data_IF_307454259785
#
_entry.id   IF_307454259785
#
_cell.length_a   1.000
_cell.length_b   1.000
_cell.length_c   1.000
_cell.angle_alpha   90.00
_cell.angle_beta   90.00
_cell.angle_gamma   90.00
#
_symmetry.space_group_name_H-M   'P 1'
#
loop_
_entity.id
_entity.type
_entity.pdbx_description
1 polymer ?
#
# COMPACT_ATOMS: atom_id res chain seq x y z
N UNK A 1 -13.62 -0.30 -7.28
CA UNK A 1 -12.18 0.75 -7.49
C UNK A 1 -12.21 0.42 -8.67
N UNK A 2 -12.26 2.26 -8.86
CA UNK A 2 -12.29 3.04 -10.39
C UNK A 2 -11.55 2.52 -11.53
N UNK A 3 -11.62 1.66 -11.58
CA UNK A 3 -11.23 0.96 -13.06
C UNK A 3 -9.29 0.64 -12.71
N UNK A 4 -8.92 0.26 -11.40
CA UNK A 4 -8.02 0.05 -11.22
C UNK A 4 -7.80 -1.35 -10.26
N UNK A 5 -7.02 -2.27 -11.11
CA UNK A 5 -7.06 -3.90 -10.77
C UNK A 5 -5.78 -4.01 -9.70
N UNK A 6 -6.31 -4.41 -8.17
CA UNK A 6 -5.29 -4.68 -7.47
C UNK A 6 -4.82 -6.22 -7.92
N UNK A 7 -3.51 -6.13 -7.52
CA UNK A 7 -2.64 -7.39 -7.77
C UNK A 7 -2.29 -7.75 -6.48
N UNK A 8 -2.88 -8.39 -5.79
CA UNK A 8 -2.21 -9.00 -4.03
C UNK A 8 -1.87 -10.67 -4.29
N UNK A 9 -1.40 -10.82 -3.47
CA UNK A 9 -0.89 -11.95 -3.52
C UNK A 9 -1.93 -12.79 -2.01
N UNK A 10 -1.90 -13.96 -2.12
CA UNK A 10 -3.35 -14.30 -1.13
C UNK A 10 -1.84 -14.89 0.42
N UNK A 11 -1.05 -14.63 1.06
CA UNK A 11 0.12 -14.79 1.43
C UNK A 11 0.08 -13.79 3.45
N UNK A 12 0.40 -14.21 4.16
CA UNK A 12 -0.08 -13.80 5.51
C UNK A 12 0.83 -12.84 5.11
N UNK A 13 0.75 -11.40 5.69
CA UNK A 13 1.76 -10.55 5.64
C UNK A 13 2.51 -10.72 7.09
N UNK A 14 2.22 -11.59 8.01
CA UNK A 14 2.78 -11.95 9.37
C UNK A 14 3.43 -13.64 8.90
N UNK A 15 4.63 -13.75 9.50
CA UNK A 15 5.17 -15.38 9.34
C UNK A 15 5.02 -15.64 7.83
N UNK A 16 5.42 -14.91 6.68
CA UNK A 16 5.41 -15.40 5.56
C UNK A 16 6.89 -16.05 5.02
N UNK A 17 6.91 -16.91 4.14
CA UNK A 17 7.93 -17.13 3.35
C UNK A 17 8.44 -16.49 1.78
N UNK A 18 8.95 -15.21 1.72
CA UNK A 18 9.20 -14.66 0.42
C UNK A 18 9.46 -15.51 -0.72
N UNK A 19 9.74 -16.38 -0.78
CA UNK A 19 9.91 -17.48 -1.54
C UNK A 19 8.61 -18.25 -2.17
N UNK A 20 7.69 -17.90 -1.43
CA UNK A 20 6.20 -18.31 -1.96
C UNK A 20 5.61 -16.95 -2.57
N UNK A 21 6.04 -16.08 -2.68
CA UNK A 21 5.35 -14.72 -2.68
C UNK A 21 5.78 -14.30 -4.50
N UNK A 22 5.07 -14.82 -5.42
CA UNK A 22 5.70 -14.74 -6.84
C UNK A 22 5.48 -13.33 -7.05
N UNK A 23 4.51 -12.65 -6.42
CA UNK A 23 3.75 -11.12 -6.49
C UNK A 23 4.77 -10.06 -5.85
N UNK A 24 5.84 -10.57 -5.16
CA UNK A 24 6.51 -9.63 -4.05
C UNK A 24 7.06 -8.70 -5.20
N UNK A 25 7.20 -7.07 -4.18
CA UNK A 25 7.52 -6.28 -5.41
C UNK A 25 8.98 -5.88 -5.52
N UNK A 26 9.30 -5.57 -6.71
CA UNK A 26 10.33 -6.04 -7.65
C UNK A 26 10.43 -6.89 -8.65
N UNK A 27 9.75 -7.99 -8.17
CA UNK A 27 10.03 -8.77 -8.68
C UNK A 27 9.39 -8.83 -10.74
N UNK A 28 9.96 -9.72 -11.54
CA UNK A 28 9.70 -9.50 -12.83
C UNK A 28 8.19 -10.42 -13.31
N UNK A 29 7.64 -10.93 -12.39
CA UNK A 29 6.06 -11.68 -12.07
C UNK A 29 5.16 -10.42 -12.00
N UNK A 30 5.98 -9.70 -10.82
CA UNK A 30 4.77 -8.19 -10.50
C UNK A 30 4.59 -7.41 -11.64
N UNK A 31 5.54 -7.26 -12.47
CA UNK A 31 5.57 -6.31 -13.33
C UNK A 31 5.04 -6.50 -14.55
N UNK A 32 5.21 -7.75 -14.65
CA UNK A 32 4.64 -8.82 -16.06
C UNK A 32 3.05 -8.42 -15.68
N UNK A 33 2.58 -8.88 -14.71
CA UNK A 33 0.87 -8.81 -14.44
C UNK A 33 0.69 -7.23 -14.55
N UNK A 34 1.23 -6.24 -13.72
CA UNK A 34 0.48 -5.29 -13.60
C UNK A 34 0.64 -4.43 -15.34
N UNK A 35 1.64 -4.54 -16.37
CA UNK A 35 1.67 -4.50 -17.36
C UNK A 35 0.61 -4.72 -18.63
N UNK A 36 0.59 -6.31 -18.30
CA UNK A 36 -0.80 -6.97 -18.63
C UNK A 36 -2.18 -6.00 -18.62
N UNK A 37 -2.28 -5.41 -17.72
CA UNK A 37 -3.70 -4.78 -17.52
C UNK A 37 -3.44 -2.99 -17.78
N UNK A 38 -2.12 -2.69 -17.59
CA UNK A 38 -2.04 -1.15 -18.03
C UNK A 38 -0.82 -1.12 -18.87
N UNK A 39 -0.04 0.32 -19.53
CA UNK A 39 0.82 0.78 -19.89
C UNK A 39 1.95 0.77 -18.71
N UNK A 40 2.90 0.84 -19.08
CA UNK A 40 4.22 0.97 -18.00
C UNK A 40 4.13 2.28 -17.33
N UNK A 41 3.71 3.01 -16.36
CA UNK A 41 3.83 4.48 -15.82
C UNK A 41 2.52 4.92 -15.70
N UNK A 42 1.50 4.16 -15.70
CA UNK A 42 -0.07 4.56 -15.60
C UNK A 42 -0.27 4.33 -14.25
N UNK A 43 0.36 2.95 -14.15
CA UNK A 43 -0.05 2.50 -12.81
C UNK A 43 1.40 2.36 -11.80
N UNK A 44 1.42 2.78 -10.38
CA UNK A 44 2.59 2.58 -9.46
C UNK A 44 2.24 1.84 -8.30
N UNK A 45 3.25 0.46 -8.05
CA UNK A 45 2.87 -0.15 -6.51
C UNK A 45 3.66 1.60 -5.64
N UNK A 46 2.43 1.06 -4.38
CA UNK A 46 2.43 2.19 -3.12
C UNK A 46 2.36 0.84 -1.65
N UNK A 47 3.72 1.27 -1.09
CA UNK A 47 3.84 0.40 -0.30
C UNK A 47 2.97 0.91 1.40
N UNK A 48 1.69 -0.19 1.46
CA UNK A 48 0.59 0.56 2.91
C UNK A 48 1.94 0.83 4.09
N UNK A 49 2.57 0.24 4.07
CA UNK A 49 3.40 0.53 5.42
C UNK A 49 5.10 0.85 4.44
N UNK A 50 5.29 1.97 4.49
CA UNK A 50 6.51 2.49 3.64
C UNK A 50 7.78 1.76 3.34
N UNK A 51 8.69 1.25 2.75
CA UNK A 51 9.66 0.53 2.83
C UNK A 51 10.33 1.10 3.73
N UNK A 52 11.00 2.55 3.85
CA UNK A 52 11.64 3.51 4.99
C UNK A 52 11.29 2.63 6.23
N UNK A 53 10.68 2.02 7.03
CA UNK A 53 9.90 1.47 8.19
C UNK A 53 10.61 0.06 7.86
N UNK A 54 11.30 -0.88 7.62
CA UNK A 54 11.60 -1.98 7.55
C UNK A 54 12.26 -2.55 8.59
N UNK A 55 13.08 -1.46 9.34
CA UNK A 55 13.96 -1.35 10.46
C UNK A 55 13.00 -1.12 11.58
N UNK A 56 12.23 -0.16 11.29
CA UNK A 56 11.19 -0.12 12.87
C UNK A 56 11.44 -1.48 13.88
N UNK A 57 10.99 -0.57 14.74
CA UNK A 57 11.35 -1.74 16.30
C UNK A 57 10.05 -2.67 15.59
N UNK A 58 8.87 -2.35 16.13
CA UNK A 58 7.63 -2.63 15.86
C UNK A 58 7.42 -3.54 14.20
N UNK A 59 8.18 -3.00 13.38
CA UNK A 59 8.24 -4.19 11.98
C UNK A 59 9.26 -5.38 12.43
N UNK A 60 10.24 -5.42 13.17
CA UNK A 60 11.12 -6.33 13.11
C UNK A 60 10.89 -7.39 14.11
N UNK A 61 9.72 -6.60 15.43
CA UNK A 61 9.47 -7.58 16.90
C UNK A 61 8.17 -8.14 15.96
N UNK A 62 7.40 -7.74 15.24
CA UNK A 62 6.29 -8.62 14.31
C UNK A 62 6.62 -9.72 12.77
N UNK A 63 7.75 -9.38 12.72
CA UNK A 63 8.88 -9.93 11.32
C UNK A 63 8.01 -9.28 9.97
N UNK A 64 7.39 -8.06 10.42
CA UNK A 64 6.89 -8.26 9.03
C UNK A 64 7.47 -7.71 7.36
N UNK A 65 7.35 -8.61 6.85
CA UNK A 65 8.01 -8.10 5.18
C UNK A 65 7.26 -6.72 4.22
N UNK A 66 8.10 -5.60 4.53
CA UNK A 66 7.38 -4.63 3.77
C UNK A 66 7.59 -4.49 2.03
N UNK A 67 7.95 -6.12 1.63
CA UNK A 67 8.15 -5.91 0.15
C UNK A 67 6.84 -7.14 -0.25
N UNK A 68 6.46 -7.79 1.07
CA UNK A 68 5.69 -8.79 0.81
C UNK A 68 4.02 -8.08 -0.36
N UNK A 69 3.52 -8.85 -1.04
CA UNK A 69 2.20 -8.31 -1.87
C UNK A 69 1.04 -7.93 -1.08
N UNK A 70 1.41 -8.77 0.11
CA UNK A 70 -0.31 -7.89 0.95
C UNK A 70 0.11 -6.67 1.52
N UNK A 71 1.26 -5.58 1.19
CA UNK A 71 2.15 -4.64 1.76
C UNK A 71 1.62 -3.86 0.38
N UNK A 72 1.38 -4.27 -0.55
CA UNK A 72 1.48 -3.74 -2.20
C UNK A 72 0.13 -3.25 -2.61
N UNK A 73 0.09 -1.86 -2.88
CA UNK A 73 -1.67 -1.39 -3.23
C UNK A 73 -1.57 -0.67 -4.54
N UNK A 74 -1.97 -1.42 -5.87
CA UNK A 74 -1.35 -0.37 -6.81
C UNK A 74 -2.21 0.59 -6.88
N UNK A 75 -1.24 1.84 -7.11
CA UNK A 75 -2.35 3.76 -7.36
C UNK A 75 -2.34 3.90 -8.94
N UNK A 76 -3.48 4.33 -9.01
CA UNK A 76 -2.88 5.17 -10.55
C UNK A 76 -1.71 6.18 -10.20
N UNK A 77 -1.11 6.29 -11.16
CA UNK A 77 -0.08 7.65 -11.54
C UNK A 77 -0.85 8.92 -12.21
N UNK A 78 -0.12 10.43 -11.57
CA UNK A 78 -0.36 11.04 -12.39
C UNK A 78 -0.74 11.13 -14.00
N UNK A 79 -0.20 10.92 -14.47
CA UNK A 79 -0.26 10.24 -15.99
C UNK A 79 -1.50 9.33 -16.42
N UNK A 80 -1.64 8.27 -15.18
CA UNK A 80 -3.16 8.32 -15.69
C UNK A 80 -4.21 8.92 -15.72
N UNK A 81 -4.28 9.90 -14.13
CA UNK A 81 -5.28 10.49 -14.90
C UNK A 81 -5.62 11.73 -15.76
N UNK A 82 -4.23 11.79 -16.76
CA UNK A 82 -4.35 12.64 -17.22
C UNK A 82 -5.19 11.67 -18.38
N UNK A 83 -4.67 10.68 -18.55
CA UNK A 83 -4.77 9.51 -19.85
C UNK A 83 -6.24 9.21 -19.89
N UNK A 84 -6.81 8.81 -18.90
CA UNK A 84 -8.30 8.50 -18.72
C UNK A 84 -9.12 9.24 -18.93
N UNK A 85 -9.14 10.14 -19.44
CA UNK A 85 -9.90 10.90 -19.93
C UNK A 85 -11.26 11.01 -19.02
N UNK A 86 -12.00 11.51 -19.84
CA UNK A 86 -13.57 11.75 -19.40
C UNK A 86 -14.24 10.98 -19.39
N UNK A 87 -13.86 9.74 -19.38
CA UNK A 87 -14.91 8.10 -18.50
C UNK A 87 -14.36 7.95 -17.07
N UNK A 88 -14.13 7.99 -16.72
CA UNK A 88 -13.68 7.80 -14.83
C UNK A 88 -14.76 9.89 -14.27
N UNK A 89 -16.11 8.98 -13.64
CA UNK A 89 -16.77 9.93 -13.39
C UNK A 89 -16.17 10.31 -11.86
N UNK A 90 -15.93 11.68 -11.09
CA UNK A 90 -15.31 11.40 -9.79
C UNK A 90 -13.46 11.11 -9.92
N UNK A 91 -12.91 11.54 -11.03
CA UNK A 91 -11.62 11.53 -10.92
C UNK A 91 -10.44 12.43 -9.94
N UNK A 92 -11.23 13.25 -9.74
CA UNK A 92 -10.53 14.09 -8.46
C UNK A 92 -10.92 13.39 -7.27
N UNK A 93 -11.89 12.43 -7.13
CA UNK A 93 -11.99 11.75 -5.61
C UNK A 93 -11.07 10.61 -5.87
N UNK A 94 -10.33 10.18 -6.46
CA UNK A 94 -9.75 9.03 -6.53
C UNK A 94 -7.94 9.89 -5.88
N UNK A 95 -7.44 8.62 -5.22
CA UNK A 95 -6.25 8.50 -4.58
C UNK A 95 -4.93 8.29 -6.10
N UNK A 96 -4.13 9.41 -5.82
CA UNK A 96 -3.01 8.89 -7.29
C UNK A 96 -1.71 9.08 -6.36
N UNK A 97 -0.86 8.19 -6.71
CA UNK A 97 0.03 7.84 -6.46
C UNK A 97 1.23 9.22 -6.86
N UNK A 98 1.12 9.98 -5.95
CA UNK A 98 1.84 11.76 -5.70
C UNK A 98 2.94 11.13 -4.74
N UNK A 99 3.50 12.83 -4.05
CA UNK A 99 4.23 12.93 -3.06
C UNK A 99 3.33 12.46 -1.64
N UNK A 100 3.45 11.26 -0.93
CA UNK A 100 2.99 10.81 0.30
C UNK A 100 3.76 11.39 1.55
N UNK A 101 4.56 12.23 2.08
CA UNK A 101 5.60 12.28 3.09
C UNK A 101 4.38 12.54 4.39
N UNK A 102 3.01 12.66 3.86
CA UNK A 102 2.26 13.52 5.40
C UNK A 102 2.11 11.73 6.04
N UNK A 103 1.37 10.98 4.59
CA UNK A 103 1.01 9.88 4.95
C UNK A 103 1.75 8.88 5.72
N UNK A 104 3.12 9.08 5.61
CA UNK A 104 4.22 8.03 5.66
C UNK A 104 4.74 8.74 7.05
N UNK A 105 4.34 10.15 7.50
CA UNK A 105 4.30 10.42 9.03
C UNK A 105 3.41 9.85 9.85
N UNK A 106 1.82 9.47 9.47
CA UNK A 106 0.72 9.03 9.63
C UNK A 106 0.83 7.69 9.90
N UNK A 107 1.75 6.88 9.27
CA UNK A 107 1.87 5.23 9.17
C UNK A 107 2.91 5.41 10.37
N UNK A 108 4.06 6.50 10.50
CA UNK A 108 5.06 6.48 11.32
C UNK A 108 4.11 6.53 12.70
N UNK A 109 3.57 7.75 12.97
CA UNK A 109 2.75 7.58 14.22
C UNK A 109 1.94 6.33 14.59
N UNK A 110 1.30 5.75 13.88
CA UNK A 110 0.47 4.68 13.99
C UNK A 110 1.43 3.65 14.68
N UNK A 111 2.57 3.20 14.12
CA UNK A 111 3.47 2.52 14.36
C UNK A 111 4.22 2.24 15.73
N UNK A 112 4.56 3.77 15.47
CA UNK A 112 4.78 4.07 17.29
C UNK A 112 3.46 4.18 18.37
N UNK A 113 2.48 4.07 17.87
CA UNK A 113 1.49 4.04 18.94
C UNK A 113 1.09 2.22 19.19
N UNK A 114 1.64 1.52 18.25
CA UNK A 114 1.08 -0.30 18.46
C UNK A 114 2.64 -0.32 19.23
N UNK A 115 3.75 0.24 18.69
CA UNK A 115 4.73 -0.54 19.73
C UNK A 115 4.75 -0.32 21.17
N UNK A 116 3.80 0.56 21.56
CA UNK A 116 4.15 1.13 22.93
C UNK A 116 2.69 -0.15 23.63
N UNK A 117 2.16 -1.11 22.89
CA UNK A 117 1.59 -2.59 23.41
C UNK A 117 2.27 -3.18 24.21
N UNK A 118 2.28 -3.60 25.08
CA UNK A 118 3.41 -4.69 26.29
C UNK A 118 3.27 -6.20 25.33
N UNK A 119 2.03 -6.84 24.91
CA UNK A 119 2.26 -8.16 24.35
C UNK A 119 2.26 -7.90 23.09
N UNK A 120 3.44 -8.58 22.55
CA UNK A 120 3.45 -8.92 21.25
C UNK A 120 2.52 -9.48 20.33
N UNK A 121 1.65 -10.29 20.34
CA UNK A 121 0.53 -10.87 20.35
C UNK A 121 -0.56 -9.87 19.75
N UNK A 122 -0.74 -8.73 21.32
CA UNK A 122 -1.51 -7.68 20.73
C UNK A 122 -0.84 -6.94 19.61
N UNK A 123 0.23 -6.49 19.79
CA UNK A 123 0.89 -5.77 18.79
C UNK A 123 0.79 -6.15 17.48
N UNK A 124 0.49 -7.63 16.89
CA UNK A 124 0.06 -8.38 16.18
C UNK A 124 -1.20 -8.31 15.44
N UNK A 125 -1.78 -8.42 16.36
CA UNK A 125 -3.08 -8.26 16.50
C UNK A 125 -3.74 -6.79 15.66
N UNK A 126 -2.84 -5.61 16.74
CA UNK A 126 -3.49 -4.05 15.85
C UNK A 126 -2.43 -3.65 15.09
N UNK A 127 -1.20 -4.43 14.49
CA UNK A 127 -1.04 -3.93 13.48
C UNK A 127 -1.52 -4.89 11.94
N UNK A 128 -2.25 -5.73 12.22
CA UNK A 128 -3.26 -6.41 11.19
C UNK A 128 -4.29 -5.74 10.76
N UNK A 129 -4.57 -5.20 12.17
CA UNK A 129 -5.93 -4.12 11.83
C UNK A 129 -5.51 -3.26 11.05
N UNK A 130 -4.45 -2.49 11.60
CA UNK A 130 -4.07 -1.05 10.78
C UNK A 130 -3.73 -1.68 9.34
N UNK A 131 -3.08 -2.51 9.04
CA UNK A 131 -3.00 -2.82 7.64
C UNK A 131 -4.32 -3.08 6.66
N UNK A 132 -5.16 -3.89 7.53
CA UNK A 132 -6.55 -4.17 6.97
C UNK A 132 -7.34 -2.34 6.97
N UNK A 133 -7.09 -1.51 7.93
CA UNK A 133 -7.69 -0.19 7.78
C UNK A 133 -6.91 0.53 6.70
N UNK A 134 -5.88 0.42 6.18
CA UNK A 134 -5.14 1.30 4.96
C UNK A 134 -5.57 0.70 3.59
N UNK A 135 -5.70 -0.59 3.70
CA UNK A 135 -6.14 -0.94 2.48
C UNK A 135 -7.54 -0.96 1.94
N UNK A 136 -8.50 -0.71 3.58
CA UNK A 136 -9.78 -0.25 2.80
C UNK A 136 -10.19 1.28 2.55
N UNK A 137 -9.33 2.06 3.12
CA UNK A 137 -9.03 3.36 3.21
C UNK A 137 -8.52 3.74 1.65
N UNK A 138 -7.85 2.95 0.60
CA UNK A 138 -7.70 3.38 -0.40
C UNK A 138 -8.92 2.41 -1.23
N UNK A 139 -9.33 1.41 -1.07
CA UNK A 139 -10.43 0.76 -1.72
C UNK A 139 -11.77 1.71 -1.95
N UNK A 140 -11.74 2.95 -0.66
CA UNK A 140 -12.42 3.33 -0.69
C UNK A 140 -12.55 5.11 -0.84
N UNK A 141 -11.57 5.26 -1.43
CA UNK A 141 -11.05 6.24 -1.51
C UNK A 141 -10.92 7.69 -0.36
N UNK A 142 -10.64 7.05 0.37
CA UNK A 142 -10.89 7.43 1.82
C UNK A 142 -10.45 9.23 1.72
N UNK A 143 -11.48 9.97 1.74
CA UNK A 143 -11.30 11.79 2.08
C UNK A 143 -9.78 11.90 3.56
N UNK A 144 -9.78 11.65 3.91
CA UNK A 144 -8.89 11.48 5.01
C UNK A 144 -7.18 11.05 4.23
N UNK A 145 -7.65 9.49 4.35
CA UNK A 145 -6.63 9.54 3.57
C UNK A 145 -5.89 9.68 2.30
N UNK A 146 -6.63 10.50 1.37
CA UNK A 146 -6.69 11.23 0.15
C UNK A 146 -5.93 12.30 0.48
N UNK A 147 -6.45 13.23 1.65
CA UNK A 147 -5.51 14.46 1.95
C UNK A 147 -3.74 14.18 2.18
N UNK A 148 -3.48 13.22 2.82
CA UNK A 148 -2.06 13.17 3.32
C UNK A 148 -1.32 12.76 1.51
N UNK A 149 -2.00 13.01 0.81
CA UNK A 149 -1.04 12.81 -0.80
C UNK A 149 -1.22 13.94 -1.62
N UNK A 150 0.26 14.42 -1.56
CA UNK A 150 0.25 15.60 -2.65
C UNK A 150 -0.40 15.42 -3.95
N UNK A 151 -1.13 16.97 -4.42
CA UNK A 151 -1.28 16.69 -5.85
C UNK A 151 -0.01 17.22 -6.50
N UNK A 152 1.06 17.50 -6.14
CA UNK A 152 2.05 18.06 -6.78
C UNK A 152 2.72 17.03 -8.00
#
# INVERSE_FOLDING_TARGET
MNGIIQINGSYSAVHYDKNYDPLRYGTKARRKVKYSYHKKGLIEDHHLIPKEFHEHTLIQNIRFDVGCSNNIYVLPSISYRESIYNNIVNKDEIIYHTSHRLYNSFVKEELANICKIKSEDEQQYEFLLFLDYLKLSFDTNDSYIKSLFSDI
#
